data_IF_559316842450
#
_entry.id   IF_559316842450
#
_cell.length_a   1.000
_cell.length_b   1.000
_cell.length_c   1.000
_cell.angle_alpha   90.00
_cell.angle_beta   90.00
_cell.angle_gamma   90.00
#
_symmetry.space_group_name_H-M   'P 1'
#
loop_
_entity.id
_entity.type
_entity.pdbx_description
1 polymer ?
#
# COMPACT_ATOMS: atom_id res chain seq x y z
N UNK A 1 -24.51 4.71 -17.03
CA UNK A 1 -24.09 4.46 -15.80
C UNK A 1 -23.12 5.35 -15.25
N UNK A 2 -22.31 6.57 -15.02
CA UNK A 2 -21.46 6.93 -15.01
C UNK A 2 -20.38 6.31 -13.97
N UNK A 3 -20.22 5.15 -13.85
CA UNK A 3 -19.17 4.91 -12.27
C UNK A 3 -17.89 6.10 -12.26
N UNK A 4 -18.56 6.41 -11.09
CA UNK A 4 -16.88 7.32 -10.31
C UNK A 4 -15.93 6.65 -9.96
N UNK A 5 -14.88 6.47 -10.65
CA UNK A 5 -13.75 5.70 -9.99
C UNK A 5 -13.01 6.23 -9.26
N UNK A 6 -13.23 5.29 -7.40
CA UNK A 6 -12.06 5.92 -6.47
C UNK A 6 -10.81 6.29 -6.62
N UNK A 7 -10.46 5.07 -7.21
CA UNK A 7 -9.02 5.16 -7.40
C UNK A 7 -8.89 5.88 -9.29
N UNK A 8 -7.79 6.83 -9.47
CA UNK A 8 -7.36 6.74 -10.65
C UNK A 8 -6.85 5.49 -11.57
N UNK A 9 -6.61 4.34 -10.88
CA UNK A 9 -6.17 3.21 -11.44
C UNK A 9 -6.13 2.28 -10.20
N UNK A 10 -6.43 0.88 -10.50
CA UNK A 10 -6.66 -0.40 -9.68
C UNK A 10 -5.20 -0.86 -10.18
N UNK A 11 -4.15 -1.39 -9.58
CA UNK A 11 -4.18 -1.67 -8.37
C UNK A 11 -3.61 0.11 -7.35
N UNK A 12 -3.06 -0.33 -6.25
CA UNK A 12 -3.08 0.73 -5.48
C UNK A 12 -1.96 1.59 -5.37
N UNK A 13 -0.74 0.17 -6.35
CA UNK A 13 0.72 1.13 -6.18
C UNK A 13 0.51 2.02 -7.74
N UNK A 14 -0.26 1.58 -8.43
CA UNK A 14 -0.68 1.96 -10.14
C UNK A 14 -1.28 3.52 -9.35
N UNK A 15 -1.75 3.53 -8.66
CA UNK A 15 -2.98 4.74 -7.64
C UNK A 15 -1.80 5.49 -7.89
N UNK A 16 -0.96 5.28 -6.92
CA UNK A 16 0.45 6.51 -6.50
C UNK A 16 1.79 6.61 -7.58
N UNK A 17 1.54 5.67 -8.73
CA UNK A 17 2.63 5.94 -9.84
C UNK A 17 1.84 7.01 -10.39
N UNK A 18 0.66 7.00 -10.97
CA UNK A 18 -0.50 8.05 -11.34
C UNK A 18 -0.43 9.72 -10.68
N UNK A 19 -0.23 9.69 -9.53
CA UNK A 19 -0.08 10.43 -8.38
C UNK A 19 1.78 11.84 -8.88
N UNK A 20 2.52 10.66 -9.77
CA UNK A 20 3.65 11.70 -9.95
C UNK A 20 4.92 10.48 -9.04
N UNK A 21 4.44 9.71 -8.08
CA UNK A 21 5.80 9.01 -7.24
C UNK A 21 6.59 8.09 -8.52
N UNK A 22 7.62 8.05 -8.45
CA UNK A 22 8.76 6.81 -8.90
C UNK A 22 8.30 5.77 -8.29
N UNK A 23 8.17 4.69 -9.39
CA UNK A 23 7.79 3.12 -9.01
C UNK A 23 8.69 2.87 -7.73
N UNK A 24 9.85 2.75 -7.80
CA UNK A 24 11.12 2.68 -6.59
C UNK A 24 10.34 3.40 -5.27
N UNK A 25 10.64 4.60 -5.63
CA UNK A 25 9.45 4.86 -3.79
C UNK A 25 8.25 4.26 -3.26
N UNK A 26 7.39 4.02 -4.32
CA UNK A 26 6.03 3.15 -4.42
C UNK A 26 6.38 1.91 -3.61
N UNK A 27 7.59 1.22 -4.13
CA UNK A 27 7.47 -0.16 -3.26
C UNK A 27 8.40 0.14 -1.75
N UNK A 28 9.65 0.82 -2.21
CA UNK A 28 9.77 0.81 -0.71
C UNK A 28 9.01 1.35 0.56
N UNK A 29 7.89 2.20 0.13
CA UNK A 29 7.24 3.01 0.82
C UNK A 29 6.24 1.55 1.92
N UNK A 30 5.47 1.06 0.47
CA UNK A 30 4.85 -0.41 0.80
C UNK A 30 5.77 -1.44 1.46
N UNK A 31 6.96 -1.85 1.40
CA UNK A 31 7.66 -2.93 2.02
C UNK A 31 8.17 -2.25 3.40
N UNK A 32 8.12 -0.70 4.32
CA UNK A 32 8.27 -0.06 5.31
C UNK A 32 6.57 -0.34 6.10
N UNK A 33 5.87 -0.69 5.21
CA UNK A 33 4.34 -0.16 5.78
C UNK A 33 4.55 -2.06 6.08
N UNK A 34 4.55 -2.58 5.32
CA UNK A 34 4.80 -4.47 5.24
C UNK A 34 5.16 -5.04 6.28
N UNK A 35 6.36 -4.45 6.37
CA UNK A 35 7.38 -4.93 7.45
C UNK A 35 6.17 -4.11 9.23
N UNK A 36 6.34 -2.94 9.06
CA UNK A 36 5.64 -2.91 10.33
C UNK A 36 4.28 -3.61 10.44
N UNK A 37 3.34 -3.77 9.83
CA UNK A 37 2.33 -5.02 10.44
C UNK A 37 2.67 -5.95 10.12
N UNK A 38 3.93 -6.26 9.43
CA UNK A 38 4.29 -7.98 10.23
C UNK A 38 5.13 -7.99 11.64
N UNK A 39 5.79 -6.80 12.04
CA UNK A 39 5.93 -6.69 13.06
C UNK A 39 4.88 -6.51 14.36
N UNK A 40 3.48 -6.17 14.35
CA UNK A 40 2.33 -5.80 14.92
C UNK A 40 1.60 -7.26 14.80
N UNK A 41 1.68 -8.12 13.82
CA UNK A 41 1.36 -9.40 13.64
C UNK A 41 1.68 -9.99 14.82
N UNK A 42 3.22 -10.14 14.37
CA UNK A 42 3.93 -11.06 15.38
C UNK A 42 3.81 -10.85 16.94
N UNK A 43 3.92 -9.52 17.20
CA UNK A 43 3.45 -8.74 18.57
C UNK A 43 2.68 -9.34 19.13
N UNK A 44 1.71 -9.21 18.36
CA UNK A 44 -0.25 -9.74 18.40
C UNK A 44 -0.39 -11.09 18.33
N UNK A 45 0.51 -12.08 17.95
CA UNK A 45 0.80 -13.87 17.91
C UNK A 45 0.64 -14.25 19.15
N UNK A 46 1.94 -13.53 20.12
CA UNK A 46 2.28 -14.06 21.56
C UNK A 46 1.22 -13.40 22.24
N UNK A 47 0.74 -12.69 22.16
CA UNK A 47 -0.41 -12.00 22.88
C UNK A 47 -2.06 -12.53 22.82
N UNK A 48 -2.39 -13.75 22.75
CA UNK A 48 -3.01 -15.09 22.42
C UNK A 48 -2.48 -16.09 23.22
#
# INVERSE_FOLDING_TARGET
>A
TKGKRLFKMAPLHHHFELGGWKETQVVIRFWILGGLFAIIALSTLKIQ
#
